data_IF_269086126248
#
_entry.id   IF_269086126248
#
_cell.length_a   1.000
_cell.length_b   1.000
_cell.length_c   1.000
_cell.angle_alpha   90.00
_cell.angle_beta   90.00
_cell.angle_gamma   90.00
#
_symmetry.space_group_name_H-M   'P 1'
#
loop_
_entity.id
_entity.type
_entity.pdbx_description
1 polymer ?
#
# COMPACT_ATOMS: atom_id res chain seq x y z
N UNK A 1 15.16 69.06 18.48
CA UNK A 1 15.49 69.89 17.71
C UNK A 1 15.12 69.97 16.67
N UNK A 2 14.04 70.04 15.64
CA UNK A 2 14.25 70.03 14.06
C UNK A 2 14.77 69.20 13.45
N UNK A 3 13.78 68.76 12.20
CA UNK A 3 13.63 68.14 10.72
C UNK A 3 13.67 69.92 9.80
N UNK A 4 13.73 69.66 8.51
CA UNK A 4 13.21 68.87 7.53
C UNK A 4 13.97 68.95 5.81
N UNK A 5 13.90 67.60 5.64
CA UNK A 5 13.37 67.47 3.97
C UNK A 5 14.04 68.44 2.72
N UNK A 6 14.32 67.88 1.40
CA UNK A 6 13.19 67.05 0.71
C UNK A 6 14.39 66.11 -0.03
N UNK A 7 13.79 64.70 -1.24
CA UNK A 7 13.13 64.45 -2.08
C UNK A 7 13.62 64.77 -3.57
N UNK A 8 13.06 63.29 -4.21
CA UNK A 8 13.16 63.53 -5.67
C UNK A 8 13.85 62.62 -6.58
N UNK A 9 13.44 61.77 -7.26
CA UNK A 9 13.61 61.06 -8.80
C UNK A 9 14.83 60.19 -9.50
N UNK A 10 14.29 59.47 -9.75
CA UNK A 10 15.38 58.43 -10.96
C UNK A 10 14.16 58.17 -11.89
N UNK A 11 14.21 58.45 -13.26
CA UNK A 11 13.61 58.24 -14.37
C UNK A 11 14.77 57.57 -15.40
N UNK A 12 14.26 55.92 -16.04
CA UNK A 12 14.94 55.81 -17.43
C UNK A 12 16.68 56.11 -17.67
N UNK A 13 17.22 54.81 -18.45
CA UNK A 13 17.62 54.34 -19.66
C UNK A 13 18.84 54.03 -20.06
N UNK A 14 18.77 52.68 -20.74
CA UNK A 14 19.38 52.49 -22.23
C UNK A 14 21.25 51.88 -22.11
N UNK A 15 21.64 50.92 -22.92
CA UNK A 15 22.30 50.39 -23.59
C UNK A 15 21.72 49.00 -23.96
N UNK A 16 21.56 48.58 -25.08
CA UNK A 16 22.01 48.25 -26.35
C UNK A 16 22.77 47.46 -26.75
N UNK A 17 22.33 46.52 -27.42
CA UNK A 17 22.95 45.22 -28.26
C UNK A 17 23.76 45.76 -29.56
N UNK A 18 24.68 44.94 -30.14
CA UNK A 18 24.06 44.71 -31.44
C UNK A 18 24.07 43.10 -31.96
N UNK A 19 23.34 42.91 -33.00
CA UNK A 19 22.82 42.00 -34.33
C UNK A 19 23.91 40.60 -34.55
N UNK A 20 23.39 39.99 -35.55
CA UNK A 20 22.77 39.91 -36.17
C UNK A 20 22.08 38.06 -36.75
N UNK A 21 21.01 37.99 -37.09
CA UNK A 21 20.05 37.95 -38.39
C UNK A 21 20.62 36.79 -39.40
N UNK A 22 19.80 35.35 -39.22
CA UNK A 22 18.90 35.28 -40.74
C UNK A 22 17.54 34.81 -40.14
N UNK A 23 16.93 35.02 -41.48
CA UNK A 23 15.46 34.33 -42.14
C UNK A 23 14.37 33.78 -42.39
N UNK A 24 12.96 33.60 -42.03
CA UNK A 24 12.29 33.67 -43.09
C UNK A 24 10.51 33.11 -42.46
N UNK A 25 9.73 32.80 -43.26
CA UNK A 25 8.56 34.03 -42.97
C UNK A 25 6.93 33.41 -43.40
N UNK A 26 6.14 34.21 -42.03
CA UNK A 26 4.52 34.36 -42.12
C UNK A 26 3.95 33.16 -42.92
N UNK A 27 2.87 33.12 -42.51
CA UNK A 27 1.46 32.86 -42.34
C UNK A 27 0.17 33.21 -41.47
N UNK A 28 -0.51 34.40 -41.82
CA UNK A 28 -2.05 34.33 -41.34
C UNK A 28 -2.75 33.68 -40.24
N UNK A 29 -3.61 34.59 -39.31
CA UNK A 29 -4.64 34.12 -38.90
C UNK A 29 -5.92 34.02 -39.01
N UNK A 30 -6.62 32.98 -38.38
CA UNK A 30 -7.97 33.36 -38.43
C UNK A 30 -8.71 32.75 -36.94
N UNK A 31 -9.94 33.54 -36.80
CA UNK A 31 -10.38 33.53 -35.34
C UNK A 31 -11.87 32.30 -35.60
N UNK A 32 -12.58 31.25 -34.61
CA UNK A 32 -13.35 31.87 -34.39
C UNK A 32 -13.76 31.38 -32.92
N UNK A 33 -15.00 31.41 -32.06
CA UNK A 33 -15.26 31.72 -30.94
C UNK A 33 -15.78 30.01 -30.54
N UNK A 34 -15.69 29.37 -29.17
CA UNK A 34 -16.62 29.22 -28.20
C UNK A 34 -16.79 28.87 -26.84
N UNK A 35 -17.46 29.28 -26.34
CA UNK A 35 -17.75 29.14 -24.59
C UNK A 35 -16.97 27.99 -23.95
N UNK A 36 -16.45 28.63 -22.34
CA UNK A 36 -15.48 28.23 -21.39
C UNK A 36 -16.35 27.70 -20.70
N UNK A 37 -16.85 26.57 -20.32
CA UNK A 37 -16.61 26.10 -19.24
C UNK A 37 -15.39 25.67 -18.42
N UNK A 38 -15.77 26.21 -17.11
CA UNK A 38 -14.47 25.32 -16.53
C UNK A 38 -14.26 24.84 -15.89
N UNK A 39 -13.38 23.38 -16.35
CA UNK A 39 -13.03 22.43 -16.08
C UNK A 39 -11.69 22.30 -15.62
N UNK A 40 -11.20 21.85 -14.15
CA UNK A 40 -10.24 21.33 -13.37
C UNK A 40 -9.19 20.99 -14.35
N UNK A 41 -7.77 21.44 -14.20
CA UNK A 41 -6.60 20.85 -14.72
C UNK A 41 -6.35 19.32 -14.58
N UNK A 42 -5.82 18.11 -15.84
CA UNK A 42 -5.29 16.93 -14.98
C UNK A 42 -4.69 16.98 -14.48
N UNK A 43 -4.41 16.54 -13.06
CA UNK A 43 -3.46 15.80 -11.98
C UNK A 43 -2.11 15.04 -13.35
N UNK A 44 -0.74 15.86 -13.18
CA UNK A 44 0.32 15.30 -13.30
C UNK A 44 0.58 14.10 -12.80
N UNK A 45 0.79 12.88 -13.21
CA UNK A 45 0.97 11.87 -12.35
C UNK A 45 3.12 12.03 -12.25
N UNK A 46 3.52 13.20 -12.18
CA UNK A 46 4.80 12.83 -12.49
C UNK A 46 5.75 12.84 -11.01
N UNK A 47 5.22 12.52 -10.17
CA UNK A 47 5.65 13.39 -8.28
C UNK A 47 6.11 11.64 -8.08
N UNK A 48 6.59 10.97 -8.62
CA UNK A 48 6.30 9.13 -8.10
C UNK A 48 7.96 9.32 -8.12
N UNK A 49 9.23 10.45 -9.10
CA UNK A 49 10.32 9.54 -9.77
C UNK A 49 11.98 10.41 -9.18
N UNK A 50 11.45 10.59 -7.48
CA UNK A 50 12.85 11.05 -6.84
C UNK A 50 12.32 10.13 -5.56
N UNK A 51 13.44 9.26 -5.49
CA UNK A 51 13.58 8.62 -4.62
C UNK A 51 14.54 6.93 -5.02
N UNK A 52 16.45 7.67 -4.48
CA UNK A 52 17.34 6.54 -4.67
C UNK A 52 17.89 6.52 -5.59
N UNK A 53 19.12 7.38 -6.18
CA UNK A 53 20.19 7.23 -7.26
C UNK A 53 21.55 7.43 -6.56
N UNK A 54 22.42 6.48 -6.82
CA UNK A 54 23.66 6.54 -6.81
C UNK A 54 24.48 5.43 -5.59
N UNK A 55 25.21 5.03 -5.65
CA UNK A 55 26.77 5.04 -6.05
C UNK A 55 27.33 4.67 -7.66
N UNK A 56 28.17 5.45 -7.71
CA UNK A 56 29.26 4.58 -9.11
C UNK A 56 30.20 3.92 -8.42
N UNK A 57 30.45 2.83 -9.56
CA UNK A 57 31.12 2.24 -10.08
C UNK A 57 32.41 2.46 -10.79
N UNK A 58 34.08 2.28 -10.36
CA UNK A 58 35.12 2.28 -10.80
C UNK A 58 35.00 0.98 -11.46
N UNK A 59 35.19 0.67 -12.68
CA UNK A 59 36.31 -1.32 -12.80
C UNK A 59 37.73 -0.87 -13.25
N UNK A 60 38.32 -1.98 -12.59
CA UNK A 60 39.67 -2.20 -13.05
C UNK A 60 39.67 -4.13 -13.32
N UNK A 61 40.42 -3.88 -14.27
CA UNK A 61 39.86 -5.37 -15.05
C UNK A 61 41.15 -6.10 -14.52
N UNK A 62 41.21 -7.82 -14.42
CA UNK A 62 41.73 -8.59 -14.40
C UNK A 62 43.40 -9.36 -13.57
N UNK A 63 43.53 -10.62 -13.96
CA UNK A 63 43.25 -11.83 -14.31
C UNK A 63 43.62 -13.17 -13.26
N UNK A 64 43.35 -14.10 -13.85
CA UNK A 64 43.94 -15.72 -13.72
C UNK A 64 42.99 -16.85 -12.66
N UNK A 65 43.12 -18.29 -13.54
CA UNK A 65 42.94 -19.66 -13.35
C UNK A 65 44.22 -20.68 -13.00
N UNK A 66 43.64 -21.54 -12.33
CA UNK A 66 42.94 -22.21 -12.22
C UNK A 66 43.63 -23.33 -10.43
N UNK A 67 42.67 -24.02 -10.01
CA UNK A 67 42.74 -25.53 -9.62
C UNK A 67 41.86 -26.33 -8.70
N UNK A 68 41.89 -27.14 -8.79
CA UNK A 68 40.81 -28.27 -8.19
C UNK A 68 41.19 -29.05 -6.96
N UNK A 69 39.65 -28.72 -6.10
CA UNK A 69 39.92 -30.16 -4.95
C UNK A 69 38.29 -30.15 -3.83
N UNK A 70 37.93 -31.82 -4.32
CA UNK A 70 37.44 -32.53 -3.62
C UNK A 70 36.05 -32.38 -2.30
N UNK A 71 35.23 -33.11 -2.43
CA UNK A 71 33.67 -32.79 -2.08
C UNK A 71 33.63 -33.39 -0.53
N UNK A 72 33.00 -33.58 0.60
CA UNK A 72 32.19 -34.15 0.16
C UNK A 72 30.33 -33.56 0.80
N UNK A 73 29.81 -33.93 0.02
CA UNK A 73 28.11 -34.28 0.18
C UNK A 73 27.72 -33.69 1.56
N UNK A 74 26.64 -32.84 1.96
CA UNK A 74 25.89 -33.02 2.92
C UNK A 74 24.19 -33.37 2.51
N UNK A 75 24.06 -34.80 2.43
CA UNK A 75 22.58 -35.23 2.35
C UNK A 75 22.07 -34.97 3.50
N UNK A 76 21.77 -33.55 3.62
CA UNK A 76 20.45 -32.76 4.55
C UNK A 76 19.08 -33.32 4.12
N UNK A 77 18.94 -34.36 5.19
CA UNK A 77 17.82 -35.13 5.66
C UNK A 77 16.45 -34.73 5.22
N UNK A 78 15.81 -35.57 4.44
CA UNK A 78 14.40 -34.75 4.01
C UNK A 78 13.46 -34.20 4.98
N UNK A 79 13.03 -33.19 5.20
CA UNK A 79 12.36 -32.57 5.99
C UNK A 79 11.24 -33.57 6.36
N UNK A 80 10.95 -33.80 7.68
CA UNK A 80 9.90 -34.50 8.79
C UNK A 80 8.19 -34.46 7.80
N UNK A 81 8.04 -35.28 7.19
CA UNK A 81 6.78 -36.02 6.41
C UNK A 81 5.93 -36.61 7.36
N UNK A 82 5.69 -36.08 8.49
CA UNK A 82 4.94 -36.58 9.97
C UNK A 82 3.67 -36.84 9.50
N UNK A 83 3.56 -38.25 8.68
CA UNK A 83 1.76 -37.95 8.94
C UNK A 83 0.46 -37.47 8.07
N UNK A 84 -0.07 -38.39 7.22
CA UNK A 84 -0.93 -38.11 6.66
C UNK A 84 -2.05 -37.29 6.41
N UNK A 85 -1.95 -35.97 6.86
CA UNK A 85 -2.86 -34.78 6.73
C UNK A 85 -2.19 -34.17 5.16
N UNK A 86 -3.29 -33.80 4.70
CA UNK A 86 -2.69 -32.98 3.29
C UNK A 86 -2.84 -32.01 3.53
N UNK A 87 -1.96 -31.26 2.77
CA UNK A 87 -1.40 -30.05 2.22
C UNK A 87 -2.39 -28.80 2.95
N UNK A 88 -3.78 -29.31 1.96
CA UNK A 88 -5.05 -28.12 2.11
C UNK A 88 -5.38 -28.38 3.34
N UNK A 89 -5.39 -29.38 4.63
CA UNK A 89 -5.97 -29.52 5.78
C UNK A 89 -5.02 -29.08 6.60
N UNK A 90 -3.58 -28.68 6.24
CA UNK A 90 -2.86 -27.67 7.24
C UNK A 90 -2.86 -26.49 6.84
N UNK A 91 -3.20 -26.09 5.79
CA UNK A 91 -3.60 -24.71 5.58
C UNK A 91 -4.72 -23.90 5.80
N UNK A 92 -5.92 -24.57 6.34
CA UNK A 92 -6.76 -24.12 6.46
C UNK A 92 -6.76 -24.28 8.43
N UNK A 93 -6.13 -25.34 8.71
CA UNK A 93 -5.94 -25.75 10.37
C UNK A 93 -4.99 -24.37 10.82
N UNK A 94 -4.30 -23.99 10.03
CA UNK A 94 -3.36 -22.67 10.28
C UNK A 94 -4.53 -21.72 10.14
N UNK A 95 -5.08 -21.77 8.96
CA UNK A 95 -6.13 -20.33 8.94
C UNK A 95 -7.05 -20.41 10.24
N UNK A 96 -7.24 -20.97 10.60
CA UNK A 96 -8.36 -21.23 11.50
C UNK A 96 -7.93 -21.61 13.03
N UNK A 97 -6.48 -21.91 13.27
CA UNK A 97 -6.08 -21.16 14.36
C UNK A 97 -5.57 -19.75 14.57
N UNK A 98 -5.74 -19.13 13.63
CA UNK A 98 -5.66 -17.49 13.37
C UNK A 98 -6.65 -16.69 13.64
N UNK A 99 -8.17 -17.49 13.85
CA UNK A 99 -9.26 -17.00 14.00
C UNK A 99 -10.07 -16.76 12.46
N UNK A 100 -9.64 -17.07 12.00
CA UNK A 100 -10.28 -16.73 10.08
C UNK A 100 -10.54 -15.55 9.97
N UNK A 101 -9.44 -14.60 9.87
CA UNK A 101 -9.60 -12.95 10.25
C UNK A 101 -10.30 -12.50 8.63
N UNK A 102 -11.27 -11.85 8.78
CA UNK A 102 -12.17 -11.55 7.53
C UNK A 102 -11.80 -10.52 7.33
N UNK A 103 -11.38 -9.41 7.58
CA UNK A 103 -11.32 -7.87 7.46
C UNK A 103 -9.79 -7.62 7.82
N UNK A 104 -8.87 -7.78 6.26
CA UNK A 104 -7.64 -7.43 6.26
C UNK A 104 -6.80 -6.23 5.83
N UNK A 105 -5.94 -5.97 6.45
CA UNK A 105 -5.27 -4.50 6.01
C UNK A 105 -4.42 -5.05 4.83
N UNK A 106 -4.45 -4.57 3.60
CA UNK A 106 -3.33 -4.90 2.46
C UNK A 106 -1.76 -4.42 2.33
N UNK A 107 -1.28 -4.86 2.10
CA UNK A 107 0.08 -4.41 1.51
C UNK A 107 0.47 -3.10 0.85
N UNK A 108 1.12 -1.89 1.15
CA UNK A 108 1.37 -0.99 0.70
C UNK A 108 2.67 -0.13 0.79
N UNK A 109 3.09 -0.01 0.39
CA UNK A 109 4.71 0.66 0.10
C UNK A 109 4.74 2.07 1.01
N UNK A 110 5.24 2.27 1.92
CA UNK A 110 5.23 3.46 2.93
C UNK A 110 3.64 3.66 3.17
N UNK A 111 3.15 2.88 3.72
CA UNK A 111 1.92 2.88 3.91
C UNK A 111 0.86 1.99 4.61
N UNK A 112 1.68 0.87 4.72
CA UNK A 112 1.04 -0.23 6.04
C UNK A 112 2.38 -0.64 7.02
N UNK A 113 2.83 0.02 7.69
CA UNK A 113 4.07 0.26 8.51
C UNK A 113 2.89 -0.31 9.61
N UNK A 114 4.28 -0.18 10.61
CA UNK A 114 3.32 -0.67 11.89
C UNK A 114 2.25 0.22 12.71
N UNK A 115 2.58 1.74 13.04
CA UNK A 115 1.66 2.42 13.20
C UNK A 115 0.00 2.50 13.10
N UNK A 116 0.54 2.62 11.71
CA UNK A 116 -0.93 2.57 10.73
C UNK A 116 -1.74 1.55 11.19
N UNK A 117 -0.93 -0.25 10.85
CA UNK A 117 -1.62 -1.43 11.27
C UNK A 117 -1.96 -1.41 12.56
N UNK A 118 -1.41 -0.98 13.54
CA UNK A 118 -1.90 -0.75 14.88
C UNK A 118 -3.25 0.08 15.02
N UNK A 119 -2.97 1.24 13.93
CA UNK A 119 -4.66 2.27 13.70
C UNK A 119 -5.85 1.47 13.42
N UNK A 120 -5.38 0.74 12.45
CA UNK A 120 -6.20 -0.12 11.88
C UNK A 120 -6.97 -0.97 12.65
N UNK A 121 -6.12 -1.85 13.44
CA UNK A 121 -6.24 -2.82 14.38
C UNK A 121 -7.20 -2.22 15.17
N UNK A 122 -7.22 -1.31 15.90
CA UNK A 122 -8.20 -0.49 17.11
C UNK A 122 -9.36 -0.18 16.24
N UNK A 123 -9.41 -0.19 15.09
CA UNK A 123 -10.87 0.20 14.59
C UNK A 123 -11.21 -1.23 13.92
N UNK A 124 -10.76 -2.93 14.16
CA UNK A 124 -11.43 -3.22 13.52
C UNK A 124 -10.80 -4.62 12.58
N UNK A 125 -9.47 -4.02 12.30
CA UNK A 125 -8.81 -5.02 11.63
C UNK A 125 -8.17 -6.32 11.86
N UNK A 126 -8.73 -7.40 11.61
CA UNK A 126 -7.97 -8.33 12.71
C UNK A 126 -6.89 -9.25 11.69
N UNK A 127 -6.52 -9.28 10.70
CA UNK A 127 -4.76 -9.44 9.96
C UNK A 127 -4.48 -8.03 9.04
N UNK A 128 -3.05 -8.07 9.28
CA UNK A 128 -2.98 -6.63 8.22
C UNK A 128 -1.37 -7.39 7.75
N UNK A 129 -1.11 -6.57 6.40
CA UNK A 129 0.07 -6.61 6.00
C UNK A 129 1.27 -5.76 5.92
N UNK A 130 2.92 -6.39 6.11
CA UNK A 130 3.02 -5.11 6.05
C UNK A 130 3.73 -4.42 4.77
N UNK A 131 4.44 -3.11 4.52
CA UNK A 131 4.56 -2.94 3.59
C UNK A 131 5.39 -4.31 2.47
N UNK A 132 5.52 -3.58 1.20
CA UNK A 132 6.01 -4.88 0.35
C UNK A 132 7.93 -4.46 0.44
N UNK A 133 8.22 -5.83 0.90
CA UNK A 133 9.85 -5.28 1.66
C UNK A 133 10.32 -6.16 -0.07
N UNK A 134 11.33 -5.70 -0.73
CA UNK A 134 12.37 -6.11 -1.53
C UNK A 134 13.38 -6.83 -1.23
N UNK A 135 13.42 -8.18 -0.96
CA UNK A 135 14.10 -9.15 -0.53
C UNK A 135 15.52 -9.14 -1.08
N UNK A 136 16.23 -8.51 -1.72
CA UNK A 136 17.67 -8.55 -2.26
C UNK A 136 17.64 -7.24 -1.02
N UNK A 137 17.36 -6.35 -1.10
CA UNK A 137 17.72 -4.86 -0.39
C UNK A 137 17.33 -5.36 1.04
N UNK A 138 15.94 -5.71 1.26
CA UNK A 138 15.92 -6.66 3.13
C UNK A 138 17.33 -7.49 3.47
N UNK A 139 18.20 -7.93 2.27
CA UNK A 139 18.92 -8.62 3.10
C UNK A 139 20.64 -8.03 3.23
N UNK A 140 20.24 -7.18 2.23
CA UNK A 140 21.68 -6.25 2.12
C UNK A 140 22.14 -5.13 2.44
N UNK A 141 20.74 -4.48 2.79
CA UNK A 141 20.86 -3.15 3.39
C UNK A 141 20.10 -3.42 5.27
N UNK A 142 20.52 -3.41 6.27
CA UNK A 142 20.28 -3.41 7.61
C UNK A 142 19.39 -1.83 8.00
N UNK A 143 19.90 -1.01 7.60
CA UNK A 143 19.17 0.47 7.71
C UNK A 143 17.55 0.31 6.84
N UNK A 144 17.29 -0.07 5.36
CA UNK A 144 16.22 -0.67 4.80
C UNK A 144 15.68 -1.04 5.81
N UNK A 145 16.71 -2.41 6.32
CA UNK A 145 15.62 -3.92 7.00
C UNK A 145 15.12 -3.11 8.32
N UNK A 146 15.76 -1.84 8.99
CA UNK A 146 14.87 -1.46 10.22
C UNK A 146 14.04 -0.55 10.12
N UNK A 147 13.95 0.14 9.11
CA UNK A 147 12.87 1.25 8.72
C UNK A 147 11.44 0.76 8.02
N UNK A 148 11.72 -0.35 7.21
CA UNK A 148 11.08 -0.56 6.37
C UNK A 148 9.59 -1.73 7.19
N UNK A 149 10.71 -2.66 8.19
CA UNK A 149 10.21 -3.95 8.92
C UNK A 149 10.01 -3.47 10.16
N UNK A 150 8.74 -2.92 10.63
CA UNK A 150 8.67 -2.45 12.01
C UNK A 150 7.20 -3.69 12.59
N UNK A 151 7.37 -3.78 13.72
CA UNK A 151 6.45 -5.23 14.21
C UNK A 151 6.72 -4.97 15.68
N UNK A 152 5.71 -5.52 16.35
CA UNK A 152 5.28 -5.67 17.95
C UNK A 152 4.29 -6.67 18.27
N UNK A 153 4.75 -7.23 19.49
CA UNK A 153 3.99 -8.92 19.89
C UNK A 153 2.48 -8.66 19.34
N UNK A 154 1.81 -7.47 20.00
CA UNK A 154 0.11 -7.27 19.55
C UNK A 154 -0.26 -7.35 17.94
N UNK A 155 0.98 -7.22 17.55
CA UNK A 155 0.81 -6.71 15.72
C UNK A 155 0.40 -8.18 14.77
N UNK A 156 -0.68 -9.14 15.42
CA UNK A 156 -0.67 -10.27 14.52
C UNK A 156 -1.88 -10.91 15.05
N UNK A 157 -2.51 -11.21 14.03
CA UNK A 157 -2.02 -12.29 13.11
C UNK A 157 -1.43 -10.94 11.64
N UNK A 158 0.14 -11.25 11.61
CA UNK A 158 0.59 -10.74 10.33
C UNK A 158 0.98 -11.03 8.93
N UNK A 159 1.16 -10.48 7.58
CA UNK A 159 1.69 -11.32 6.94
C UNK A 159 2.94 -10.01 6.39
N UNK A 160 3.85 -10.93 6.37
CA UNK A 160 5.47 -10.39 5.73
C UNK A 160 5.23 -10.84 4.25
N UNK A 161 5.58 -9.34 3.44
CA UNK A 161 5.61 -9.83 2.25
C UNK A 161 6.44 -9.10 1.47
N UNK A 162 6.75 -9.80 0.64
CA UNK A 162 7.96 -9.74 -0.07
C UNK A 162 7.92 -9.56 -1.89
N UNK A 163 9.07 -8.66 -2.06
CA UNK A 163 9.02 -8.92 -4.19
C UNK A 163 10.43 -9.28 -4.03
N UNK A 164 10.31 -9.89 -5.17
CA UNK A 164 11.77 -11.29 -5.32
C UNK A 164 11.33 -11.55 -6.91
N UNK A 165 12.48 -12.17 -7.45
CA UNK A 165 12.80 -13.21 -8.70
C UNK A 165 14.08 -13.65 -8.40
N UNK A 166 14.50 -14.08 -7.37
CA UNK A 166 15.34 -15.01 -7.22
C UNK A 166 14.73 -15.57 -5.92
N UNK A 167 14.90 -17.07 -5.79
CA UNK A 167 14.11 -18.15 -4.69
C UNK A 167 14.98 -18.27 -3.78
N UNK A 168 16.31 -18.15 -3.96
CA UNK A 168 17.14 -18.30 -2.21
C UNK A 168 17.56 -16.62 -1.87
N UNK A 169 17.58 -15.80 -2.51
CA UNK A 169 17.53 -14.39 -1.70
C UNK A 169 16.21 -14.40 -1.51
N UNK A 170 15.27 -14.74 -1.72
CA UNK A 170 13.87 -14.70 -1.39
C UNK A 170 13.69 -15.59 0.13
N UNK A 171 14.20 -16.53 0.08
CA UNK A 171 14.60 -17.99 1.37
C UNK A 171 15.01 -17.25 2.16
N UNK A 172 16.25 -16.63 1.89
CA UNK A 172 17.47 -16.42 3.08
C UNK A 172 16.88 -14.73 3.83
N UNK A 173 15.56 -14.08 3.15
CA UNK A 173 14.90 -12.85 3.51
C UNK A 173 13.92 -13.52 4.36
N UNK A 174 13.12 -14.15 3.85
CA UNK A 174 12.18 -14.91 4.38
C UNK A 174 12.37 -15.64 5.77
N UNK A 175 13.54 -16.35 6.02
CA UNK A 175 14.41 -16.68 7.55
C UNK A 175 14.44 -15.74 8.46
N UNK A 176 14.73 -14.41 7.88
CA UNK A 176 14.67 -13.36 9.23
C UNK A 176 13.57 -12.76 9.70
N UNK A 177 12.41 -13.28 8.98
CA UNK A 177 11.05 -12.70 9.72
C UNK A 177 9.80 -13.97 10.05
N UNK A 178 10.18 -15.18 9.89
CA UNK A 178 9.61 -16.17 9.82
C UNK A 178 9.20 -16.38 11.41
N UNK A 179 10.19 -15.89 12.49
CA UNK A 179 9.68 -16.01 13.92
C UNK A 179 8.55 -14.21 14.05
N UNK A 180 8.29 -13.87 12.88
CA UNK A 180 8.03 -12.28 13.62
C UNK A 180 6.39 -12.78 12.98
N UNK A 181 6.08 -13.77 11.89
CA UNK A 181 4.88 -13.65 11.12
C UNK A 181 3.76 -14.66 10.97
N UNK A 182 2.93 -14.55 10.68
CA UNK A 182 2.07 -15.97 10.11
C UNK A 182 1.93 -16.13 9.71
N UNK A 183 2.28 -15.56 8.02
CA UNK A 183 2.60 -15.96 6.78
C UNK A 183 3.88 -15.14 6.57
N UNK A 184 4.38 -15.68 5.54
CA UNK A 184 5.68 -15.10 4.82
C UNK A 184 4.58 -14.96 3.03
N UNK A 185 4.49 -13.66 2.53
CA UNK A 185 3.91 -13.32 1.57
C UNK A 185 4.72 -12.83 0.18
N UNK A 186 4.07 -13.56 -0.96
CA UNK A 186 4.91 -13.11 -2.06
C UNK A 186 3.92 -11.92 -2.96
N UNK A 187 4.57 -11.37 -3.20
CA UNK A 187 3.76 -9.90 -3.96
C UNK A 187 3.96 -10.44 -5.87
N UNK A 188 3.15 -11.01 -5.91
CA UNK A 188 2.89 -11.67 -7.53
C UNK A 188 2.02 -10.75 -8.46
N UNK A 189 1.69 -9.13 -7.87
CA UNK A 189 0.27 -8.84 -7.94
C UNK A 189 0.43 -6.79 -8.48
N UNK A 190 2.03 -6.20 -7.91
CA UNK A 190 2.11 -5.09 -8.28
C UNK A 190 2.49 -4.62 -9.48
N UNK A 191 1.58 -3.70 -10.26
CA UNK A 191 2.05 -3.25 -11.52
C UNK A 191 2.88 -1.91 -11.77
N UNK A 192 3.64 -1.63 -10.65
CA UNK A 192 4.28 -0.38 -10.86
C UNK A 192 5.30 -0.34 -12.03
N UNK A 193 5.72 0.92 -12.08
CA UNK A 193 7.30 1.14 -12.95
C UNK A 193 8.27 0.28 -12.43
N UNK A 194 8.32 0.52 -11.07
CA UNK A 194 9.32 0.23 -10.17
C UNK A 194 9.61 -1.16 -10.24
N UNK A 195 8.52 -1.99 -10.25
CA UNK A 195 7.77 -3.54 -10.36
C UNK A 195 8.58 -3.89 -11.57
N UNK A 196 8.37 -3.30 -12.99
CA UNK A 196 8.67 -3.38 -14.08
C UNK A 196 10.07 -3.73 -14.59
N UNK A 197 11.12 -2.48 -13.81
CA UNK A 197 12.15 -2.40 -13.65
C UNK A 197 12.87 -3.38 -12.62
N UNK A 198 12.69 -3.73 -11.51
CA UNK A 198 13.14 -4.73 -11.01
C UNK A 198 12.72 -6.43 -11.55
N UNK A 199 11.60 -5.98 -12.48
CA UNK A 199 11.53 -7.49 -12.84
C UNK A 199 11.05 -8.61 -11.95
N UNK A 200 9.80 -7.95 -10.94
CA UNK A 200 9.26 -8.78 -9.61
C UNK A 200 7.76 -7.95 -9.98
N UNK A 201 6.54 -8.94 -8.67
CA UNK A 201 5.21 -8.83 -8.61
C UNK A 201 4.51 -9.07 -10.16
N UNK A 202 3.73 -8.46 -10.43
CA UNK A 202 2.78 -8.52 -11.60
C UNK A 202 3.44 -9.13 -12.72
N UNK A 203 4.90 -8.82 -13.30
CA UNK A 203 6.01 -8.72 -14.43
C UNK A 203 6.26 -10.16 -14.82
N UNK A 204 6.30 -10.75 -13.31
CA UNK A 204 6.05 -11.98 -13.04
C UNK A 204 5.31 -13.02 -13.53
N UNK A 205 4.14 -12.59 -14.09
CA UNK A 205 2.93 -13.04 -14.78
C UNK A 205 3.49 -13.55 -16.47
N UNK A 206 4.45 -13.01 -16.54
CA UNK A 206 5.28 -13.57 -18.13
C UNK A 206 6.05 -14.30 -17.51
N UNK A 207 6.45 -14.92 -16.62
CA UNK A 207 7.35 -16.36 -16.35
C UNK A 207 6.91 -16.87 -15.12
N UNK A 208 6.17 -17.82 -15.85
CA UNK A 208 5.32 -18.50 -14.32
C UNK A 208 6.02 -19.86 -13.67
N UNK A 209 7.27 -20.48 -14.43
CA UNK A 209 7.96 -21.27 -14.31
C UNK A 209 8.91 -20.40 -13.09
N UNK A 210 9.36 -19.46 -13.15
CA UNK A 210 10.14 -18.64 -11.98
C UNK A 210 9.08 -18.20 -10.92
N UNK A 211 7.83 -17.85 -11.14
CA UNK A 211 6.62 -17.75 -9.85
C UNK A 211 6.63 -19.09 -9.23
N UNK A 212 6.71 -20.33 -9.72
CA UNK A 212 6.88 -21.66 -9.27
C UNK A 212 7.58 -21.46 -8.48
N UNK A 213 8.93 -21.47 -8.56
CA UNK A 213 10.17 -21.62 -8.09
C UNK A 213 10.31 -21.01 -6.71
N UNK A 214 9.66 -20.17 -6.76
CA UNK A 214 9.99 -19.12 -5.89
C UNK A 214 8.84 -19.72 -4.54
N UNK A 215 7.49 -19.99 -4.76
CA UNK A 215 6.70 -20.64 -3.73
C UNK A 215 7.28 -21.98 -3.56
N UNK A 216 7.63 -22.66 -4.31
CA UNK A 216 8.18 -23.90 -3.78
C UNK A 216 8.98 -24.00 -3.03
N UNK A 217 10.39 -23.05 -3.23
CA UNK A 217 11.66 -23.41 -2.70
C UNK A 217 10.97 -22.70 -1.20
N UNK A 218 9.90 -21.44 -0.64
CA UNK A 218 9.81 -21.01 0.36
C UNK A 218 8.57 -22.22 1.26
N UNK A 219 7.70 -22.44 0.27
CA UNK A 219 6.76 -23.95 0.97
C UNK A 219 7.08 -25.32 1.64
N UNK A 220 8.71 -25.57 0.84
CA UNK A 220 10.04 -26.96 1.41
C UNK A 220 10.78 -26.47 2.20
N UNK A 221 11.19 -25.03 2.77
CA UNK A 221 11.84 -24.41 3.75
C UNK A 221 12.05 -23.31 4.74
N UNK A 222 10.51 -23.34 4.93
CA UNK A 222 9.83 -22.62 5.79
C UNK A 222 9.29 -23.79 6.81
N UNK A 223 8.88 -23.34 8.01
CA UNK A 223 8.22 -23.68 9.21
C UNK A 223 6.65 -23.19 9.30
N UNK A 224 6.68 -21.72 8.61
CA UNK A 224 5.59 -20.35 8.55
C UNK A 224 4.91 -20.81 7.04
N UNK A 225 4.11 -20.84 6.99
CA UNK A 225 3.12 -21.19 5.73
C UNK A 225 3.39 -19.94 5.28
N UNK A 226 3.44 -20.37 3.53
CA UNK A 226 3.59 -19.39 2.27
C UNK A 226 2.03 -19.25 2.15
N UNK A 227 1.82 -17.50 2.28
CA UNK A 227 0.59 -16.88 0.65
C UNK A 227 1.48 -16.20 -0.41
N UNK A 228 -0.14 -15.76 -1.47
CA UNK A 228 0.55 -15.37 -2.56
C UNK A 228 -0.69 -13.85 -2.68
N UNK A 229 0.19 -12.91 -2.85
CA UNK A 229 -0.80 -11.93 -3.41
C UNK A 229 -0.87 -11.93 -5.12
N UNK A 230 -1.86 -11.97 -5.72
CA UNK A 230 -1.73 -11.74 -7.52
C UNK A 230 -3.23 -10.72 -7.93
N UNK A 231 -2.95 -10.59 -8.99
CA UNK A 231 -3.85 -10.36 -10.04
C UNK A 231 -4.20 -11.23 -11.00
N UNK A 232 -5.20 -10.51 -11.26
CA UNK A 232 -5.79 -12.03 -12.50
C UNK A 232 -5.07 -11.42 -14.31
N UNK A 233 -5.51 -12.58 -14.97
CA UNK A 233 -5.33 -12.27 -16.39
C UNK A 233 -6.42 -12.42 -16.63
N UNK A 234 -6.39 -11.27 -18.15
CA UNK A 234 -7.43 -11.05 -18.92
C UNK A 234 -8.27 -12.32 -19.32
N UNK A 235 -7.77 -13.64 -19.25
CA UNK A 235 -9.01 -14.74 -19.71
C UNK A 235 -9.01 -15.11 -18.23
N UNK A 236 -9.80 -15.88 -17.88
CA UNK A 236 -10.27 -16.42 -16.64
C UNK A 236 -9.00 -17.68 -16.51
N UNK A 237 -9.54 -18.50 -17.48
CA UNK A 237 -8.64 -19.66 -17.54
C UNK A 237 -7.09 -19.98 -17.20
N UNK A 238 -6.54 -19.10 -17.69
CA UNK A 238 -5.27 -18.31 -17.43
C UNK A 238 -5.11 -18.01 -15.87
N UNK A 239 -6.01 -17.33 -15.28
CA UNK A 239 -6.18 -16.91 -13.91
C UNK A 239 -6.48 -18.32 -12.98
N UNK A 240 -7.25 -19.09 -13.29
CA UNK A 240 -7.59 -19.79 -12.80
C UNK A 240 -6.40 -21.50 -12.69
N UNK A 241 -5.51 -21.68 -14.18
CA UNK A 241 -4.45 -22.55 -14.41
C UNK A 241 -3.11 -21.66 -12.99
N UNK A 242 -2.76 -20.38 -13.25
CA UNK A 242 -2.02 -19.56 -12.34
C UNK A 242 -2.47 -20.20 -11.06
N UNK A 243 -3.69 -19.89 -10.33
CA UNK A 243 -4.25 -19.81 -8.94
C UNK A 243 -3.63 -21.17 -8.87
N UNK A 244 -4.31 -22.46 -9.27
CA UNK A 244 -3.79 -24.10 -9.19
C UNK A 244 -2.47 -24.18 -8.93
N UNK A 245 -1.56 -23.53 -10.00
CA UNK A 245 -0.01 -24.05 -10.19
C UNK A 245 0.59 -22.98 -8.45
N UNK A 246 -0.17 -22.20 -7.96
CA UNK A 246 0.69 -21.68 -6.90
C UNK A 246 0.07 -22.72 -5.76
N UNK A 247 -1.51 -22.87 -5.53
CA UNK A 247 -1.47 -23.89 -4.89
C UNK A 247 -0.97 -25.48 -5.42
N UNK A 248 -0.35 -25.78 -6.05
CA UNK A 248 0.23 -26.86 -6.27
C UNK A 248 1.66 -27.15 -6.08
N UNK A 249 1.77 -25.95 -6.19
CA UNK A 249 4.02 -25.02 -5.38
C UNK A 249 3.92 -25.05 -3.82
N UNK A 250 2.36 -25.35 -3.45
CA UNK A 250 2.40 -24.96 -1.95
C UNK A 250 2.09 -23.77 -1.29
N UNK A 251 1.70 -22.93 -2.08
CA UNK A 251 0.72 -21.49 -1.31
C UNK A 251 -0.25 -22.22 -0.33
N UNK A 252 -0.24 -21.38 0.63
CA UNK A 252 -1.15 -22.23 1.81
C UNK A 252 -2.28 -21.18 1.73
N UNK A 253 -2.27 -19.88 1.32
CA UNK A 253 -3.36 -18.89 1.14
C UNK A 253 -3.24 -17.94 -0.06
N UNK A 254 -4.30 -17.70 -0.61
CA UNK A 254 -4.20 -16.45 -2.09
C UNK A 254 -5.01 -15.77 -1.84
N UNK A 255 -4.37 -14.53 -1.97
CA UNK A 255 -5.54 -13.21 -2.23
C UNK A 255 -4.93 -13.02 -3.64
N UNK A 256 -6.46 -12.39 -3.70
CA UNK A 256 -6.88 -11.97 -5.58
C UNK A 256 -7.31 -10.92 -5.34
N UNK A 257 -6.81 -10.25 -6.16
CA UNK A 257 -6.86 -8.79 -6.87
C UNK A 257 -7.63 -8.88 -7.97
N UNK A 258 -8.85 -8.64 -8.29
CA UNK A 258 -9.88 -8.49 -9.45
C UNK A 258 -9.22 -8.25 -10.47
N UNK A 259 -8.33 -7.22 -10.74
CA UNK A 259 -7.91 -6.52 -11.89
C UNK A 259 -6.80 -6.83 -12.39
N UNK A 260 -6.72 -6.88 -13.71
CA UNK A 260 -5.59 -7.28 -14.36
C UNK A 260 -4.27 -6.19 -14.35
N UNK A 261 -3.08 -6.86 -14.72
CA UNK A 261 -1.64 -5.91 -14.72
C UNK A 261 -2.20 -4.54 -15.27
N UNK A 262 -2.77 -4.62 -15.87
CA UNK A 262 -2.68 -3.40 -17.02
C UNK A 262 -4.04 -2.22 -16.62
N UNK A 263 -4.95 -2.35 -15.56
CA UNK A 263 -6.19 -2.06 -15.14
C UNK A 263 -5.81 -1.63 -13.93
N UNK A 264 -4.61 -0.52 -13.88
CA UNK A 264 -4.00 0.27 -12.59
C UNK A 264 -5.32 1.02 -11.96
N UNK A 265 -6.24 1.92 -12.51
CA UNK A 265 -6.29 3.03 -12.30
C UNK A 265 -8.26 2.59 -11.69
N UNK A 266 -8.07 2.38 -10.18
CA UNK A 266 -9.13 2.17 -9.59
C UNK A 266 -10.23 2.67 -9.76
N UNK A 267 -10.34 3.86 -10.65
CA UNK A 267 -11.81 4.97 -10.44
C UNK A 267 -12.52 4.59 -12.13
N UNK A 268 -11.40 4.02 -12.71
CA UNK A 268 -12.15 3.57 -14.34
C UNK A 268 -12.71 1.94 -14.05
N UNK A 269 -11.93 1.03 -13.43
CA UNK A 269 -11.68 -0.06 -13.25
C UNK A 269 -12.30 -0.51 -11.95
N UNK A 270 -13.13 -1.47 -12.36
CA UNK A 270 -13.64 -2.18 -10.86
C UNK A 270 -13.37 -3.73 -11.06
N UNK A 271 -13.32 -3.91 -9.42
CA UNK A 271 -12.64 -5.65 -9.69
C UNK A 271 -13.51 -6.56 -10.10
N UNK A 272 -13.21 -7.50 -10.79
CA UNK A 272 -13.67 -8.82 -10.81
C UNK A 272 -14.07 -9.55 -10.18
N UNK A 273 -15.47 -9.67 -9.39
CA UNK A 273 -15.65 -9.71 -8.35
C UNK A 273 -16.22 -11.65 -8.80
N UNK A 274 -16.18 -11.76 -9.88
CA UNK A 274 -16.18 -13.10 -10.85
C UNK A 274 -15.26 -13.72 -11.01
N UNK A 275 -14.26 -13.47 -11.57
CA UNK A 275 -13.22 -14.05 -11.43
C UNK A 275 -12.40 -14.06 -9.73
N UNK A 276 -13.09 -13.53 -8.79
CA UNK A 276 -12.25 -13.93 -7.52
C UNK A 276 -13.05 -15.22 -7.16
N UNK A 277 -14.34 -15.33 -7.47
CA UNK A 277 -15.30 -16.18 -6.91
C UNK A 277 -15.14 -17.74 -7.93
N UNK A 278 -14.57 -17.49 -8.71
CA UNK A 278 -14.33 -18.39 -10.14
C UNK A 278 -12.66 -19.24 -9.28
N UNK A 279 -11.63 -18.36 -8.56
CA UNK A 279 -10.96 -18.62 -8.12
C UNK A 279 -10.92 -19.48 -6.76
N UNK A 280 -11.94 -19.15 -6.11
CA UNK A 280 -12.61 -19.10 -4.66
C UNK A 280 -12.88 -21.20 -4.65
N UNK A 281 -13.64 -21.01 -5.84
CA UNK A 281 -14.72 -22.31 -6.22
C UNK A 281 -13.33 -23.00 -6.60
N UNK A 282 -12.13 -23.30 -7.29
CA UNK A 282 -11.18 -24.05 -8.31
C UNK A 282 -10.27 -24.04 -7.04
N UNK A 283 -9.88 -23.40 -5.80
CA UNK A 283 -8.96 -23.55 -4.77
C UNK A 283 -9.33 -24.44 -3.61
N UNK A 284 -8.45 -25.23 -2.63
CA UNK A 284 -8.58 -25.60 -1.96
C UNK A 284 -8.36 -24.91 -0.99
N UNK A 285 -7.41 -24.06 -0.92
CA UNK A 285 -6.92 -23.19 0.45
C UNK A 285 -7.63 -22.05 0.48
N UNK A 286 -7.34 -21.01 1.89
CA UNK A 286 -8.25 -20.22 2.03
C UNK A 286 -8.04 -18.80 0.75
N UNK A 287 -9.18 -17.93 0.49
CA UNK A 287 -8.80 -17.11 -0.69
C UNK A 287 -9.43 -15.91 0.05
N UNK A 288 -8.56 -14.45 -0.16
CA UNK A 288 -8.91 -13.48 -0.22
C UNK A 288 -9.07 -12.58 -1.24
N UNK A 289 -10.62 -11.80 -1.45
CA UNK A 289 -10.78 -10.87 -1.72
C UNK A 289 -10.03 -9.78 -1.49
N UNK A 290 -9.26 -8.57 -3.15
CA UNK A 290 -9.00 -7.46 -3.37
C UNK A 290 -9.68 -7.43 -4.04
N UNK A 291 -9.94 -5.40 -3.72
CA UNK A 291 -10.64 -4.23 -4.79
C UNK A 291 -11.98 -3.97 -4.89
N UNK A 292 -12.09 -2.82 -4.81
CA UNK A 292 -13.32 -2.60 -4.35
C UNK A 292 -13.98 -2.21 -3.11
N UNK A 293 -13.41 -2.80 -1.74
CA UNK A 293 -13.80 -2.62 -0.52
C UNK A 293 -13.76 -1.12 0.23
N UNK A 294 -14.31 -0.46 0.26
CA UNK A 294 -14.61 1.08 0.57
C UNK A 294 -15.31 1.06 1.85
N UNK A 295 -16.23 0.19 1.97
CA UNK A 295 -17.18 0.66 3.83
C UNK A 295 -17.59 -1.05 3.62
N UNK A 296 -18.36 -1.11 5.37
CA UNK A 296 -18.53 -2.56 5.49
C UNK A 296 -19.67 -2.83 4.52
N UNK A 297 -20.21 -2.26 3.65
CA UNK A 297 -21.71 -2.89 2.86
C UNK A 297 -20.73 -3.56 2.26
N UNK A 298 -19.80 -2.51 1.39
CA UNK A 298 -18.49 -3.19 0.17
C UNK A 298 -18.44 -4.97 0.60
N UNK A 299 -17.50 -5.20 2.12
CA UNK A 299 -17.25 -6.04 2.48
C UNK A 299 -18.39 -7.20 2.89
N UNK A 300 -19.45 -7.25 3.04
CA UNK A 300 -20.88 -7.82 3.18
C UNK A 300 -20.56 -8.51 1.56
N UNK A 301 -21.39 -7.43 1.16
CA UNK A 301 -21.40 -7.85 -0.39
C UNK A 301 -20.37 -8.39 -1.41
N UNK A 302 -19.18 -8.26 -0.80
CA UNK A 302 -18.19 -9.00 -1.83
C UNK A 302 -17.75 -10.60 -1.03
N UNK A 303 -18.07 -10.22 -0.01
CA UNK A 303 -18.09 -11.83 0.87
C UNK A 303 -19.04 -12.87 0.12
N UNK A 304 -20.58 -12.36 0.26
CA UNK A 304 -21.73 -12.62 -0.15
C UNK A 304 -21.86 -13.51 -1.57
N UNK A 305 -20.64 -12.38 -2.60
CA UNK A 305 -21.08 -12.57 -4.16
C UNK A 305 -19.91 -13.44 -3.61
N UNK A 306 -18.66 -13.57 -3.81
CA UNK A 306 -17.44 -14.46 -4.09
C UNK A 306 -17.34 -15.56 -2.93
N UNK A 307 -17.98 -15.48 -1.70
CA UNK A 307 -17.40 -16.92 -0.96
C UNK A 307 -16.44 -16.69 -0.44
N UNK A 308 -15.61 -15.88 -0.68
CA UNK A 308 -14.11 -15.59 -0.01
C UNK A 308 -14.27 -15.73 1.61
N UNK A 309 -13.10 -16.08 2.18
CA UNK A 309 -12.79 -16.06 3.46
C UNK A 309 -12.36 -15.07 4.24
N UNK A 310 -12.11 -13.74 3.42
CA UNK A 310 -11.91 -12.63 3.81
C UNK A 310 -11.54 -11.67 2.84
N UNK A 311 -11.36 -10.28 3.23
CA UNK A 311 -11.23 -9.00 1.90
C UNK A 311 -10.31 -8.15 2.47
N UNK A 312 -9.26 -7.83 1.81
CA UNK A 312 -8.59 -6.98 1.86
C UNK A 312 -9.15 -5.31 1.17
N UNK A 313 -9.16 -5.15 2.49
CA UNK A 313 -8.93 -2.96 2.06
C UNK A 313 -7.44 -2.41 2.15
N UNK A 314 -7.27 -1.67 1.13
CA UNK A 314 -5.94 -1.12 0.64
C UNK A 314 -5.95 1.14 0.83
N UNK A 315 -6.29 1.20 -0.16
CA UNK A 315 -6.11 2.59 -0.44
C UNK A 315 -7.13 3.77 0.34
N UNK A 316 -8.21 2.89 0.58
CA UNK A 316 -9.51 3.68 1.19
C UNK A 316 -9.08 3.77 2.71
N UNK A 317 -8.19 2.69 2.90
CA UNK A 317 -7.94 2.70 4.51
C UNK A 317 -6.96 3.78 5.19
N UNK A 318 -6.06 4.75 3.91
CA UNK A 318 -5.32 5.57 3.96
C UNK A 318 -6.04 6.92 4.35
N UNK A 319 -7.22 6.99 3.68
CA UNK A 319 -8.29 7.87 3.94
C UNK A 319 -9.02 8.00 5.09
N UNK A 320 -9.61 6.58 6.01
CA UNK A 320 -10.18 6.10 6.58
C UNK A 320 -9.75 5.14 7.17
N UNK A 321 -8.88 5.36 8.22
CA UNK A 321 -8.32 3.87 9.13
C UNK A 321 -9.55 3.06 9.70
N UNK A 322 -10.75 3.74 10.28
CA UNK A 322 -11.75 3.28 10.79
C UNK A 322 -13.06 2.62 10.02
N UNK A 323 -12.73 2.61 8.65
CA UNK A 323 -13.54 1.60 8.14
C UNK A 323 -14.07 0.47 8.39
N UNK A 324 -13.34 -0.13 8.87
CA UNK A 324 -13.15 -1.94 9.54
C UNK A 324 -14.28 -1.77 10.75
N UNK A 325 -14.62 -0.51 11.72
CA UNK A 325 -15.38 0.19 12.87
C UNK A 325 -16.82 0.55 12.25
N UNK A 326 -17.27 0.44 10.98
CA UNK A 326 -18.72 0.89 10.20
C UNK A 326 -18.62 2.46 9.83
N UNK A 327 -16.65 3.59 10.00
CA UNK A 327 -17.06 4.25 9.51
C UNK A 327 -17.08 4.77 8.34
N UNK A 328 -17.79 5.95 7.97
CA UNK A 328 -17.52 6.01 6.32
C UNK A 328 -17.45 8.05 6.48
N UNK A 329 -16.75 8.49 4.79
CA UNK A 329 -16.52 9.50 4.53
C UNK A 329 -17.71 9.85 4.11
N UNK A 330 -17.69 10.98 4.72
CA UNK A 330 -18.88 12.30 3.75
C UNK A 330 -19.02 11.63 2.16
N UNK A 331 -18.31 11.13 1.34
CA UNK A 331 -18.54 11.35 0.10
C UNK A 331 -19.18 9.85 -0.26
N UNK A 332 -19.45 8.94 0.79
CA UNK A 332 -20.10 7.73 0.98
C UNK A 332 -21.47 7.75 1.23
N UNK A 333 -21.68 8.55 1.96
CA UNK A 333 -23.14 9.21 2.65
C UNK A 333 -24.28 9.96 1.56
N UNK A 334 -23.55 11.04 1.04
CA UNK A 334 -23.55 11.41 0.11
C UNK A 334 -25.04 10.91 -1.18
N UNK A 335 -24.18 9.32 -1.42
CA UNK A 335 -24.90 8.84 -2.26
C UNK A 335 -25.96 7.89 -2.25
N UNK A 336 -26.35 7.44 -0.86
CA UNK A 336 -28.06 6.58 -0.91
C UNK A 336 -28.26 6.12 0.80
N UNK A 337 -28.25 7.09 1.55
CA UNK A 337 -28.65 6.62 2.75
C UNK A 337 -29.41 8.00 3.99
N UNK A 338 -30.45 7.87 3.81
CA UNK A 338 -31.48 8.95 5.01
C UNK A 338 -30.90 8.41 6.62
N UNK A 339 -30.23 7.76 6.52
CA UNK A 339 -30.16 6.58 7.82
C UNK A 339 -28.66 7.00 8.28
N UNK A 340 -27.79 7.48 7.74
CA UNK A 340 -26.36 7.67 8.55
C UNK A 340 -26.45 9.62 9.89
N UNK A 341 -25.57 9.04 10.93
CA UNK A 341 -25.19 9.51 11.61
C UNK A 341 -24.07 10.07 11.76
N UNK A 342 -23.88 11.11 12.55
CA UNK A 342 -22.48 11.94 13.04
C UNK A 342 -22.13 10.70 14.35
N UNK A 343 -21.04 9.95 13.59
CA UNK A 343 -20.07 9.14 13.93
C UNK A 343 -18.63 9.28 15.66
N UNK A 344 -18.97 11.34 16.00
CA UNK A 344 -18.66 11.85 16.77
C UNK A 344 -16.79 11.61 16.71
N UNK A 345 -16.59 11.03 15.87
CA UNK A 345 -14.94 10.44 14.83
C UNK A 345 -14.64 11.40 13.87
N UNK A 346 -13.74 12.27 13.77
CA UNK A 346 -13.49 13.26 12.43
C UNK A 346 -11.74 12.29 12.01
N UNK A 347 -11.38 12.73 10.84
CA UNK A 347 -10.20 12.21 10.38
C UNK A 347 -9.02 12.52 10.86
N UNK A 348 -9.35 14.58 11.90
CA UNK A 348 -8.13 14.71 12.74
C UNK A 348 -7.46 13.97 14.05
N UNK A 349 -8.78 13.69 14.32
CA UNK A 349 -9.23 12.27 15.20
C UNK A 349 -8.15 11.30 14.94
N UNK A 350 -7.83 10.09 14.05
CA UNK A 350 -7.47 9.29 13.36
C UNK A 350 -5.92 10.02 13.63
N UNK A 351 -5.91 11.39 13.12
CA UNK A 351 -4.29 11.76 12.39
C UNK A 351 -3.43 11.57 13.72
N UNK A 352 -4.37 12.42 15.26
CA UNK A 352 -4.08 12.74 16.33
C UNK A 352 -3.60 10.96 17.01
N UNK A 353 -4.44 10.03 16.39
CA UNK A 353 -4.10 8.84 17.03
C UNK A 353 -3.30 7.98 16.41
N UNK A 354 -2.86 8.37 15.22
CA UNK A 354 -2.02 8.12 14.33
C UNK A 354 -0.18 8.33 14.66
N UNK A 355 -0.41 9.83 15.16
CA UNK A 355 0.92 10.66 14.99
C UNK A 355 1.27 9.89 16.79
N UNK A 356 0.18 9.49 17.67
CA UNK A 356 0.84 8.96 19.19
C UNK A 356 1.31 7.75 19.36
N UNK A 357 0.69 6.87 18.02
CA UNK A 357 1.24 5.46 17.29
C UNK A 357 2.75 6.07 16.98
N UNK A 358 2.84 6.99 16.34
CA UNK A 358 4.23 6.91 15.70
C UNK A 358 5.68 7.63 16.49
N UNK A 359 4.43 7.88 17.82
CA UNK A 359 5.96 8.21 19.02
C UNK A 359 5.86 7.36 19.61
N UNK A 360 5.41 6.40 19.47
CA UNK A 360 5.50 4.79 20.32
C UNK A 360 6.57 4.30 19.47
N UNK A 361 5.89 4.79 18.30
CA UNK A 361 6.38 3.32 17.33
C UNK A 361 7.57 3.98 16.12
N UNK A 362 8.64 4.45 16.06
CA UNK A 362 9.17 5.68 15.39
C UNK A 362 9.20 4.86 14.05
N UNK A 363 9.22 5.67 13.27
CA UNK A 363 9.02 5.28 11.58
C UNK A 363 9.46 6.74 10.84
N UNK A 364 9.90 5.88 9.61
CA UNK A 364 10.56 6.90 8.75
C UNK A 364 9.37 8.73 8.39
N UNK A 365 10.03 9.65 8.50
CA UNK A 365 8.96 10.55 8.48
C UNK A 365 8.08 10.88 6.92
N UNK A 366 9.14 10.10 5.69
CA UNK A 366 7.83 10.01 4.75
C UNK A 366 6.66 9.43 4.52
N UNK A 367 7.01 8.68 5.46
CA UNK A 367 5.62 7.61 5.39
C UNK A 367 4.63 8.50 6.78
N UNK A 368 4.46 9.06 7.79
CA UNK A 368 4.18 10.09 8.55
C UNK A 368 3.95 11.19 7.87
N UNK A 369 4.06 11.54 6.72
CA UNK A 369 3.79 12.87 5.88
C UNK A 369 3.02 12.28 5.13
N UNK A 370 3.03 11.24 4.37
CA UNK A 370 1.88 10.85 3.87
C UNK A 370 0.71 10.36 4.29
N UNK A 371 1.04 9.52 5.42
CA UNK A 371 -0.79 9.02 5.94
C UNK A 371 -1.28 10.96 6.67
N UNK A 372 -0.56 11.89 7.04
CA UNK A 372 -1.34 13.07 7.37
C UNK A 372 -1.84 13.73 5.86
N UNK A 373 -1.25 13.55 5.24
CA UNK A 373 -2.58 13.93 3.87
C UNK A 373 -3.19 12.87 3.05
N UNK A 374 -3.17 11.74 3.51
CA UNK A 374 -4.31 10.84 2.91
C UNK A 374 -5.86 10.92 3.77
N UNK A 375 -5.06 11.52 5.47
CA UNK A 375 -6.17 11.33 6.21
C UNK A 375 -6.72 12.78 6.07
N UNK A 376 -6.10 13.30 6.19
CA UNK A 376 -6.85 15.02 5.96
C UNK A 376 -7.17 15.60 4.69
N UNK A 377 -7.06 14.15 3.64
CA UNK A 377 -7.31 14.85 2.02
C UNK A 377 -8.50 16.16 2.42
N UNK A 378 -9.79 15.62 2.39
CA UNK A 378 -10.68 16.63 2.44
C UNK A 378 -10.50 17.51 3.22
N UNK A 379 -9.97 17.92 4.67
CA UNK A 379 -9.69 19.05 5.48
C UNK A 379 -8.89 19.90 4.96
N UNK A 380 -7.94 19.41 3.76
CA UNK A 380 -6.86 20.36 3.21
C UNK A 380 -7.78 20.62 2.04
N UNK A 381 -9.01 20.04 1.73
CA UNK A 381 -9.72 20.47 0.24
C UNK A 381 -10.61 21.83 0.86
N UNK A 382 -10.92 22.10 2.10
CA UNK A 382 -11.44 23.13 2.62
C UNK A 382 -10.11 23.96 3.06
N UNK A 383 -9.18 23.81 3.56
CA UNK A 383 -8.13 24.88 3.92
C UNK A 383 -6.42 24.49 2.92
N UNK A 384 -6.88 24.53 1.78
CA UNK A 384 -5.74 24.45 1.15
C UNK A 384 -4.51 25.21 1.25
N UNK A 385 -4.24 25.96 1.68
CA UNK A 385 -3.24 26.79 2.48
C UNK A 385 -2.48 26.03 3.50
N UNK A 386 -3.50 25.62 4.49
CA UNK A 386 -2.63 24.50 5.58
C UNK A 386 -1.54 23.21 4.49
N UNK A 387 -2.57 22.76 4.02
CA UNK A 387 -1.32 22.03 3.12
C UNK A 387 -0.34 22.52 2.28
N UNK A 388 -0.94 23.86 1.89
CA UNK A 388 0.78 24.02 1.06
C UNK A 388 1.85 24.01 2.42
N UNK A 389 1.71 24.81 3.79
CA UNK A 389 2.90 24.89 4.79
C UNK A 389 3.09 23.54 5.01
N UNK A 390 2.62 22.45 5.05
CA UNK A 390 2.76 20.91 5.36
C UNK A 390 3.47 20.83 4.16
N UNK A 391 3.33 21.14 3.03
CA UNK A 391 4.00 20.63 1.74
C UNK A 391 5.94 21.54 1.68
N UNK A 392 5.27 23.16 2.26
CA UNK A 392 7.30 23.44 2.18
C UNK A 392 8.07 23.13 3.78
N UNK A 393 7.21 22.52 4.47
CA UNK A 393 8.47 21.93 5.58
C UNK A 393 9.17 20.75 4.89
N UNK A 394 10.11 21.07 5.24
CA UNK A 394 11.50 20.23 4.48
C UNK A 394 11.76 18.80 5.79
N UNK A 395 12.03 19.38 7.28
CA UNK A 395 11.76 19.10 8.02
C UNK A 395 10.24 18.74 9.27
N UNK A 396 9.92 17.84 9.75
CA UNK A 396 8.91 17.62 9.94
C UNK A 396 8.90 17.13 11.72
N UNK A 397 8.22 17.25 12.43
CA UNK A 397 8.07 17.03 14.13
C UNK A 397 6.74 16.87 14.77
N UNK A 398 6.69 16.32 15.62
CA UNK A 398 5.30 16.09 16.12
C UNK A 398 4.63 17.19 16.54
N UNK A 399 5.70 18.41 17.50
CA UNK A 399 5.12 19.49 17.81
C UNK A 399 4.11 20.01 16.38
N UNK A 400 4.77 20.43 15.17
CA UNK A 400 4.59 21.35 14.34
C UNK A 400 3.27 20.00 13.52
N UNK A 401 3.29 18.87 13.69
CA UNK A 401 1.98 17.78 13.38
C UNK A 401 0.79 18.68 14.01
N UNK A 402 0.71 18.51 15.41
CA UNK A 402 -0.06 18.33 16.47
C UNK A 402 -0.66 20.00 16.28
N UNK A 403 0.23 20.86 15.97
CA UNK A 403 0.09 22.58 15.51
C UNK A 403 -0.79 22.57 14.46
N UNK A 404 -0.19 21.62 13.36
CA UNK A 404 -1.41 21.88 12.27
C UNK A 404 -2.81 21.43 12.36
N UNK A 405 -2.87 20.50 13.17
CA UNK A 405 -4.46 19.83 13.26
C UNK A 405 -4.78 21.07 14.46
N UNK A 406 -4.45 21.62 15.20
CA UNK A 406 -5.01 22.37 15.90
C UNK A 406 -5.27 23.82 14.87
N UNK A 407 -4.90 23.73 14.76
CA UNK A 407 -4.91 25.16 13.53
C UNK A 407 -5.67 24.95 12.21
N UNK A 408 -6.42 24.29 11.65
CA UNK A 408 -7.16 23.35 11.43
C UNK A 408 -8.98 23.73 11.97
N UNK A 409 -8.71 22.93 13.12
CA UNK A 409 -9.65 23.03 14.02
C UNK A 409 -10.39 24.02 14.47
N UNK A 410 -9.11 25.24 14.66
CA UNK A 410 -9.12 26.88 15.22
C UNK A 410 -9.65 26.82 13.32
N UNK A 411 -10.02 27.01 12.87
CA UNK A 411 -10.28 27.36 11.14
C UNK A 411 -11.36 26.93 11.16
N UNK A 412 -11.74 26.26 11.94
CA UNK A 412 -13.43 25.46 11.98
C UNK A 412 -13.56 24.17 10.74
N UNK A 413 -12.66 24.04 10.42
CA UNK A 413 -12.79 22.40 9.52
C UNK A 413 -13.29 21.70 10.74
N UNK A 414 -14.33 21.00 9.83
CA UNK A 414 -15.11 19.63 10.50
C UNK A 414 -15.47 19.12 9.56
N UNK A 415 -14.96 17.82 9.47
CA UNK A 415 -15.49 17.07 8.30
C UNK A 415 -15.25 15.62 9.08
N UNK A 416 -16.58 14.90 9.71
CA UNK A 416 -16.98 13.84 10.26
C UNK A 416 -17.12 12.83 9.68
N UNK A 417 -16.84 11.66 10.62
CA UNK A 417 -17.16 10.67 10.10
C UNK A 417 -18.39 9.79 10.43
N UNK A 418 -19.19 9.07 9.50
CA UNK A 418 -20.29 8.67 9.71
C UNK A 418 -20.84 7.13 9.84
N UNK A 419 -21.27 6.88 10.63
CA UNK A 419 -22.30 5.52 10.98
C UNK A 419 -23.56 5.27 10.45
N UNK A 420 -24.07 3.83 10.16
CA UNK A 420 -25.41 3.87 9.44
C UNK A 420 -26.28 3.52 11.19
N UNK A 421 -27.26 4.33 11.06
CA UNK A 421 -28.36 4.43 12.62
C UNK A 421 -28.38 2.72 12.27
N UNK A 422 -28.10 2.20 12.85
CA UNK A 422 -28.03 0.43 13.71
C UNK A 422 -28.57 0.36 14.73
N UNK A 423 -29.86 0.61 14.98
CA UNK A 423 -30.36 0.70 16.47
C UNK A 423 -30.09 -0.70 17.08
N UNK A 424 -29.31 -1.49 16.47
CA UNK A 424 -29.00 -3.30 17.05
C UNK A 424 -27.35 -3.07 17.31
N UNK A 425 -26.71 -1.99 16.11
CA UNK A 425 -25.04 -1.82 16.56
C UNK A 425 -24.47 -1.11 17.92
N UNK A 426 -25.34 -0.07 18.66
CA UNK A 426 -25.03 -0.05 20.33
C UNK A 426 -23.87 -0.12 21.42
N UNK A 427 -23.78 -1.82 21.08
CA UNK A 427 -23.61 -2.34 22.17
C UNK A 427 -22.08 -2.67 22.31
N UNK A 428 -21.04 -2.12 21.93
CA UNK A 428 -19.91 -2.62 21.50
C UNK A 428 -18.83 -1.22 21.43
N UNK A 429 -19.75 -0.66 21.25
CA UNK A 429 -18.50 0.97 21.01
C UNK A 429 -18.11 1.80 22.11
N UNK A 430 -18.69 1.87 23.48
CA UNK A 430 -18.08 2.67 24.95
C UNK A 430 -16.54 1.89 25.11
N UNK A 431 -16.10 0.19 24.63
CA UNK A 431 -15.01 0.14 24.93
C UNK A 431 -14.07 0.26 23.64
N UNK A 432 -14.39 0.99 22.51
CA UNK A 432 -13.59 1.29 21.42
C UNK A 432 -12.93 2.36 21.76
N UNK A 433 -13.92 3.41 22.13
CA UNK A 433 -13.24 5.34 21.58
C UNK A 433 -12.69 5.38 22.84
N UNK A 434 -12.62 4.52 24.33
CA UNK A 434 -12.22 4.93 25.29
C UNK A 434 -12.86 6.36 26.05
N UNK A 435 -13.73 7.11 25.99
CA UNK A 435 -14.43 7.66 26.71
C UNK A 435 -15.10 6.89 28.08
#
# INVERSE_FOLDING_TARGET
MNKPKPLISAILNLNLHPKPLFSNPIHLMALTQTRTTHSDPPQNDAEDDVLCSNPEQTQEEQPSSPSLDETPSFVGSPGKYLTGVSRFERAWAHWTKLGRPKLIVAPMVDNSELPFRMLCRKYGAEAAYTPMLHSRIFNENPKYRSEEFTTCKEDRPLFVQFCANDPDILLEAARRVESHCDYVDINLGCPQRIARRGYYGAFLMDNLLLVKSLVEKLALNLNVPVSCKIRVFPKLEDTLKYAKMLEDAGCSLLAVHGRTRDEKDGKKFRADWNAIKAVKNELRIPVLANGNIRHMDDVRNCLEETGADGVLSAETLLENPALFAGFRTSNWVADNEKDSIDGKLDQADLVVQYLKLCEKHPVPWRMIRSHVHKMLGDWFRVQPQVREELNAQSRLTFEFLYGLVDQLRELGVQVPLHQKDDASATGNLAEVIGI
#
